data_IF_838008376286
#
_entry.id   IF_838008376286
#
_cell.length_a   1.000
_cell.length_b   1.000
_cell.length_c   1.000
_cell.angle_alpha   90.00
_cell.angle_beta   90.00
_cell.angle_gamma   90.00
#
_symmetry.space_group_name_H-M   'P 1'
#
loop_
_entity.id
_entity.type
_entity.pdbx_description
1 polymer ?
#
# COMPACT_ATOMS: atom_id res chain seq x y z
N UNK A 1 5.49 3.38 2.70
CA UNK A 1 4.05 3.71 2.65
C UNK A 1 3.31 2.96 1.50
N UNK A 2 2.40 3.66 0.81
CA UNK A 2 1.37 3.04 -0.06
C UNK A 2 1.89 2.62 -1.48
N UNK A 3 2.11 1.31 -1.68
CA UNK A 3 2.46 0.73 -3.00
C UNK A 3 1.86 -0.71 -3.08
N UNK A 4 0.61 -0.84 -3.59
CA UNK A 4 -0.15 -2.12 -3.52
C UNK A 4 -0.64 -2.42 -2.06
N UNK A 5 -0.35 -3.62 -1.54
CA UNK A 5 -1.01 -4.13 -0.29
C UNK A 5 -0.76 -3.33 1.04
N UNK A 6 0.37 -2.61 1.18
CA UNK A 6 0.53 -1.54 2.22
C UNK A 6 -0.54 -0.39 2.25
N UNK A 7 -1.18 -0.04 1.11
CA UNK A 7 -2.39 0.83 1.10
C UNK A 7 -3.66 0.26 1.84
N UNK A 8 -4.00 -1.03 1.67
CA UNK A 8 -5.15 -1.68 2.35
C UNK A 8 -4.90 -3.21 2.31
#
# INVERSE_FOLDING_TARGET
FCFWKTCX
#
